data_IF_299808230915
#
_entry.id   IF_299808230915
#
_cell.length_a   1.000
_cell.length_b   1.000
_cell.length_c   1.000
_cell.angle_alpha   90.00
_cell.angle_beta   90.00
_cell.angle_gamma   90.00
#
_symmetry.space_group_name_H-M   'P 1'
#
loop_
_entity.id
_entity.type
_entity.pdbx_description
1 polymer ?
#
# COMPACT_ATOMS: atom_id res chain seq x y z
N UNK A 1 -33.60 -24.15 -3.18
CA UNK A 1 -33.55 -22.77 -3.80
C UNK A 1 -32.14 -22.07 -3.75
N UNK A 2 -31.27 -22.29 -4.72
CA UNK A 2 -30.10 -21.60 -4.36
C UNK A 2 -30.10 -19.84 -4.93
N UNK A 3 -30.18 -18.98 -4.05
CA UNK A 3 -30.06 -17.76 -4.42
C UNK A 3 -29.29 -17.57 -5.27
N UNK A 4 -29.17 -17.56 -6.67
CA UNK A 4 -28.55 -16.93 -7.83
C UNK A 4 -27.98 -15.57 -7.37
N UNK A 5 -26.60 -15.53 -6.79
CA UNK A 5 -25.97 -14.58 -6.03
C UNK A 5 -25.41 -13.73 -7.74
N UNK A 6 -25.71 -12.42 -7.78
CA UNK A 6 -25.57 -11.86 -8.96
C UNK A 6 -24.26 -11.98 -8.86
N UNK A 7 -23.21 -12.49 -10.34
CA UNK A 7 -21.84 -12.49 -10.36
C UNK A 7 -21.84 -11.06 -10.33
N UNK A 8 -20.40 -10.90 -9.56
CA UNK A 8 -19.08 -9.49 -9.85
C UNK A 8 -19.03 -9.37 -11.08
N UNK A 9 -18.44 -8.23 -11.96
CA UNK A 9 -17.74 -7.82 -12.31
C UNK A 9 -16.49 -8.63 -12.60
N UNK A 10 -15.44 -8.29 -11.98
CA UNK A 10 -14.52 -9.54 -11.76
C UNK A 10 -14.15 -11.01 -11.70
N UNK A 11 -15.58 -11.15 -11.21
CA UNK A 11 -15.88 -12.73 -11.21
C UNK A 11 -15.89 -12.74 -12.95
N UNK A 12 -16.70 -12.30 -13.75
CA UNK A 12 -16.88 -12.50 -14.70
C UNK A 12 -15.98 -11.83 -15.82
N UNK A 13 -14.55 -11.21 -15.58
CA UNK A 13 -13.29 -11.44 -16.02
C UNK A 13 -12.52 -12.02 -15.76
N UNK A 14 -12.54 -12.90 -14.77
CA UNK A 14 -11.78 -14.20 -14.19
C UNK A 14 -11.86 -15.25 -14.93
N UNK A 15 -13.44 -15.42 -15.38
CA UNK A 15 -14.13 -16.14 -15.81
C UNK A 15 -13.53 -16.43 -17.68
N UNK A 16 -13.83 -14.79 -17.80
CA UNK A 16 -12.94 -14.82 -19.63
C UNK A 16 -11.41 -14.52 -19.62
N UNK A 17 -10.59 -14.50 -18.84
CA UNK A 17 -9.39 -14.78 -18.71
C UNK A 17 -9.10 -16.14 -18.81
N UNK A 18 -9.58 -16.70 -18.16
CA UNK A 18 -8.89 -18.19 -17.78
C UNK A 18 -9.45 -18.75 -19.60
N UNK A 19 -10.34 -18.49 -19.91
CA UNK A 19 -10.74 -18.57 -21.70
C UNK A 19 -9.70 -18.70 -22.81
N UNK A 20 -9.63 -17.08 -22.04
CA UNK A 20 -8.48 -16.51 -23.40
C UNK A 20 -6.85 -16.51 -23.48
N UNK A 21 -6.83 -16.27 -21.78
CA UNK A 21 -4.93 -15.92 -21.43
C UNK A 21 -4.66 -17.42 -21.52
N UNK A 22 -5.14 -18.33 -21.55
CA UNK A 22 -4.44 -19.78 -21.20
C UNK A 22 -3.19 -20.21 -20.50
N UNK A 23 -2.85 -19.08 -19.88
CA UNK A 23 -1.76 -19.47 -18.99
C UNK A 23 -1.85 -18.03 -17.83
N UNK A 24 -1.75 -18.15 -16.49
CA UNK A 24 -1.71 -16.95 -14.95
C UNK A 24 -0.03 -16.61 -15.35
N UNK A 25 -0.09 -15.44 -16.39
CA UNK A 25 1.38 -14.93 -16.64
C UNK A 25 1.15 -13.16 -16.58
N UNK A 26 2.34 -12.52 -16.02
CA UNK A 26 1.98 -11.32 -16.54
C UNK A 26 2.20 -11.11 -17.83
N UNK A 27 2.81 -11.52 -18.96
CA UNK A 27 2.37 -11.10 -20.67
C UNK A 27 0.82 -11.47 -20.85
N UNK A 28 0.49 -12.75 -19.98
CA UNK A 28 -0.79 -12.78 -20.41
C UNK A 28 -1.71 -12.12 -20.07
N UNK A 29 -1.74 -11.74 -18.64
CA UNK A 29 -2.30 -10.64 -17.77
C UNK A 29 -2.43 -9.33 -18.85
N UNK A 30 -1.30 -9.11 -19.23
CA UNK A 30 -1.51 -7.46 -20.33
C UNK A 30 -1.83 -7.56 -21.37
N UNK A 31 -1.63 -8.89 -22.32
CA UNK A 31 -2.67 -8.91 -23.49
C UNK A 31 -3.96 -9.20 -23.40
N UNK A 32 -4.83 -9.55 -22.36
CA UNK A 32 -6.04 -9.90 -21.69
C UNK A 32 -6.53 -9.21 -20.52
N UNK A 33 -6.16 -7.76 -20.84
CA UNK A 33 -6.36 -6.66 -19.73
C UNK A 33 -7.84 -6.21 -19.15
N UNK A 34 -8.91 -7.35 -19.11
CA UNK A 34 -10.03 -7.08 -19.01
C UNK A 34 -10.56 -7.24 -17.20
N UNK A 35 -9.28 -8.21 -16.80
CA UNK A 35 -9.12 -8.23 -15.07
C UNK A 35 -8.67 -6.77 -14.68
N UNK A 36 -7.36 -6.45 -15.07
CA UNK A 36 -6.67 -5.29 -15.30
C UNK A 36 -7.91 -4.30 -14.47
N UNK A 37 -8.60 -3.81 -15.93
CA UNK A 37 -10.00 -2.84 -16.15
C UNK A 37 -10.81 -2.95 -15.15
N UNK A 38 -10.67 -4.20 -14.14
CA UNK A 38 -11.94 -3.95 -13.14
C UNK A 38 -10.98 -3.78 -11.99
N UNK A 39 -9.81 -3.77 -12.07
CA UNK A 39 -8.80 -3.16 -10.75
C UNK A 39 -7.97 -2.10 -10.38
N UNK A 40 -7.77 -1.81 -11.78
CA UNK A 40 -6.66 -0.81 -11.76
C UNK A 40 -7.72 0.52 -12.10
N UNK A 41 -7.11 2.04 -11.84
CA UNK A 41 -7.06 3.27 -12.16
C UNK A 41 -7.23 3.60 -13.66
N UNK A 42 -8.41 3.75 -14.34
CA UNK A 42 -8.57 3.67 -15.79
C UNK A 42 -8.23 4.69 -16.40
N UNK A 43 -7.60 5.72 -15.30
CA UNK A 43 -7.12 7.03 -16.21
C UNK A 43 -5.53 6.30 -16.32
N UNK A 44 -4.97 5.71 -15.31
CA UNK A 44 -3.61 5.31 -15.09
C UNK A 44 -3.52 3.61 -16.27
N UNK A 45 -4.64 3.34 -16.33
CA UNK A 45 -4.11 1.68 -17.12
C UNK A 45 -3.87 2.27 -18.26
N UNK A 46 -3.82 3.17 -18.90
CA UNK A 46 -2.52 4.43 -20.29
C UNK A 46 -0.90 3.88 -20.40
N UNK A 47 -1.07 4.13 -18.85
CA UNK A 47 0.05 3.99 -18.51
C UNK A 47 1.13 2.46 -18.55
N UNK A 48 1.95 2.33 -19.40
CA UNK A 48 3.01 0.94 -19.26
C UNK A 48 3.40 0.63 -17.81
N UNK A 49 4.21 1.63 -17.76
CA UNK A 49 4.56 0.73 -16.08
C UNK A 49 3.74 0.47 -15.10
N UNK A 50 2.58 1.38 -14.87
CA UNK A 50 1.56 1.17 -13.68
C UNK A 50 0.48 -0.19 -14.40
N UNK A 51 0.46 -0.40 -15.52
CA UNK A 51 -0.34 -1.61 -16.04
C UNK A 51 0.66 -2.95 -15.74
N UNK A 52 1.79 -2.83 -16.63
CA UNK A 52 2.82 -4.02 -15.74
C UNK A 52 2.83 -3.95 -14.42
N UNK A 53 3.21 -3.25 -13.84
CA UNK A 53 3.31 -3.49 -11.91
C UNK A 53 1.68 -4.02 -11.75
N UNK A 54 0.81 -3.26 -12.00
CA UNK A 54 -0.63 -4.12 -12.00
C UNK A 54 -0.80 -5.45 -12.24
N UNK A 55 -0.49 -5.79 -13.63
CA UNK A 55 -0.64 -7.33 -14.01
C UNK A 55 0.44 -8.20 -13.49
N UNK A 56 1.93 -7.80 -13.34
CA UNK A 56 2.30 -8.73 -12.14
C UNK A 56 2.04 -8.44 -11.28
N UNK A 57 1.43 -7.63 -9.73
CA UNK A 57 0.87 -7.88 -8.42
C UNK A 57 -0.42 -8.86 -8.58
N UNK A 58 -1.35 -8.50 -9.35
CA UNK A 58 -2.77 -9.83 -10.05
C UNK A 58 -2.40 -10.96 -9.81
N UNK A 59 -1.52 -11.19 -10.69
CA UNK A 59 -0.49 -12.48 -10.72
C UNK A 59 -0.34 -13.21 -9.94
N UNK A 60 0.76 -12.25 -8.91
CA UNK A 60 1.04 -12.87 -7.59
C UNK A 60 0.13 -13.09 -6.55
N UNK A 61 -0.85 -12.19 -6.35
CA UNK A 61 -1.83 -12.62 -5.38
C UNK A 61 -2.46 -13.64 -6.13
N UNK A 62 -3.12 -13.84 -7.19
CA UNK A 62 -4.33 -14.77 -7.55
C UNK A 62 -3.67 -16.35 -7.57
N UNK A 63 -2.01 -16.50 -7.60
CA UNK A 63 -0.93 -17.53 -7.47
C UNK A 63 -1.40 -17.86 -5.77
N UNK A 64 -0.63 -16.73 -4.94
CA UNK A 64 -0.89 -16.78 -3.34
C UNK A 64 -2.23 -17.60 -3.11
N UNK A 65 -3.45 -16.74 -3.66
CA UNK A 65 -4.98 -16.75 -3.10
C UNK A 65 -4.77 -18.54 -3.78
N UNK A 66 -5.06 -18.97 -4.56
CA UNK A 66 -4.98 -20.23 -5.23
C UNK A 66 -4.39 -21.46 -4.22
N UNK A 67 -3.26 -20.79 -4.14
CA UNK A 67 -2.00 -21.71 -3.16
C UNK A 67 -2.99 -22.12 -1.77
N UNK A 68 -3.18 -20.58 -1.14
CA UNK A 68 -3.84 -20.99 0.06
C UNK A 68 -5.01 -21.17 0.32
N UNK A 69 -6.12 -21.59 -0.80
CA UNK A 69 -6.84 -22.80 -0.78
C UNK A 69 -6.82 -24.06 -0.16
N UNK A 70 -7.88 -24.01 0.90
CA UNK A 70 -7.91 -24.98 1.73
C UNK A 70 -8.66 -26.32 1.14
N UNK A 71 -9.68 -26.51 0.41
CA UNK A 71 -9.68 -27.42 -0.01
C UNK A 71 -9.27 -28.29 -1.54
N UNK A 72 -8.48 -28.98 -1.40
CA UNK A 72 -7.40 -29.05 -2.84
C UNK A 72 -8.63 -29.72 -3.93
N UNK A 73 -9.46 -29.92 -4.25
CA UNK A 73 -10.42 -29.89 -5.52
C UNK A 73 -10.57 -28.42 -5.85
N UNK A 74 -10.52 -27.55 -4.74
CA UNK A 74 -11.44 -26.34 -5.31
C UNK A 74 -10.25 -25.74 -5.78
N UNK A 75 -8.98 -25.77 -5.23
CA UNK A 75 -7.72 -25.18 -5.79
C UNK A 75 -7.51 -25.95 -7.22
N UNK A 76 -7.25 -27.59 -7.38
CA UNK A 76 -7.39 -27.96 -8.54
C UNK A 76 -8.23 -27.31 -9.46
N UNK A 77 -9.05 -26.80 -9.27
CA UNK A 77 -10.61 -26.74 -10.44
C UNK A 77 -9.74 -24.75 -10.43
N UNK A 78 -9.43 -24.21 -9.24
CA UNK A 78 -8.74 -22.47 -9.43
C UNK A 78 -8.08 -22.98 -10.89
N UNK A 79 -6.82 -23.98 -10.30
CA UNK A 79 -5.82 -23.93 -11.29
C UNK A 79 -5.86 -24.18 -12.85
N UNK A 80 -7.23 -25.19 -13.13
CA UNK A 80 -7.33 -25.24 -14.27
C UNK A 80 -8.14 -24.28 -14.72
N UNK A 81 -9.31 -23.77 -14.39
CA UNK A 81 -9.72 -22.33 -14.84
C UNK A 81 -8.78 -21.56 -15.14
N UNK A 82 -8.13 -20.97 -14.82
CA UNK A 82 -6.67 -19.75 -14.54
C UNK A 82 -5.29 -20.52 -15.45
N UNK A 83 -5.18 -21.79 -16.10
CA UNK A 83 -4.35 -22.37 -16.16
C UNK A 83 -2.66 -21.96 -15.22
N UNK A 84 -3.15 -21.52 -13.68
CA UNK A 84 -2.22 -21.82 -12.99
C UNK A 84 -1.05 -22.45 -13.29
N UNK A 85 -1.05 -23.78 -13.33
CA UNK A 85 -0.30 -25.14 -13.22
C UNK A 85 0.72 -25.10 -14.41
N UNK A 86 1.75 -25.51 -14.74
CA UNK A 86 2.39 -25.83 -16.03
C UNK A 86 2.19 -26.77 -16.67
N UNK A 87 0.69 -27.63 -16.38
CA UNK A 87 0.64 -28.75 -17.14
C UNK A 87 -0.64 -28.73 -17.77
N UNK A 88 -1.35 -27.32 -17.29
CA UNK A 88 -2.06 -26.67 -18.15
C UNK A 88 -2.37 -25.67 -18.90
N UNK A 89 -1.12 -25.14 -18.89
CA UNK A 89 -0.39 -23.62 -19.90
C UNK A 89 -1.06 -24.48 -21.34
N UNK A 90 -1.38 -23.32 -22.48
CA UNK A 90 -1.35 -22.97 -23.56
C UNK A 90 -2.95 -24.23 -24.42
N UNK A 91 -3.44 -24.60 -23.50
CA UNK A 91 -4.53 -25.73 -23.24
C UNK A 91 -5.97 -25.34 -23.24
N UNK A 92 -6.98 -25.23 -23.64
CA UNK A 92 -8.21 -25.37 -23.59
C UNK A 92 -8.76 -25.62 -22.27
N UNK A 93 -10.14 -25.29 -21.84
CA UNK A 93 -10.83 -25.10 -20.60
C UNK A 93 -10.85 -26.90 -20.62
N UNK A 94 -11.70 -27.08 -21.84
CA UNK A 94 -11.75 -28.68 -22.14
C UNK A 94 -10.56 -29.75 -22.15
N UNK A 95 -9.47 -28.77 -22.26
CA UNK A 95 -8.44 -30.16 -22.58
C UNK A 95 -7.82 -29.96 -21.19
N UNK A 96 -7.71 -29.02 -20.42
CA UNK A 96 -7.33 -29.08 -18.87
C UNK A 96 -8.19 -30.49 -18.51
N UNK A 97 -9.63 -29.88 -18.44
CA UNK A 97 -10.73 -31.15 -17.84
C UNK A 97 -10.28 -32.18 -18.23
N UNK A 98 -10.10 -32.74 -18.82
CA UNK A 98 -9.26 -34.09 -19.85
C UNK A 98 -8.05 -34.35 -19.00
N UNK A 99 -7.36 -33.32 -19.40
CA UNK A 99 -6.29 -33.81 -18.34
C UNK A 99 -6.39 -33.91 -17.01
N UNK A 100 -7.12 -33.24 -15.69
CA UNK A 100 -7.48 -33.98 -15.46
C UNK A 100 -7.67 -35.44 -14.56
N UNK A 101 -8.74 -35.46 -15.99
CA UNK A 101 -9.52 -36.92 -15.59
C UNK A 101 -8.64 -38.20 -15.80
N UNK A 102 -7.58 -37.73 -16.44
CA UNK A 102 -6.39 -38.98 -17.19
C UNK A 102 -5.72 -39.09 -16.36
N UNK A 103 -5.06 -38.07 -15.48
CA UNK A 103 -3.60 -38.17 -14.79
C UNK A 103 -3.65 -37.96 -13.71
N UNK A 104 -4.86 -36.96 -12.73
CA UNK A 104 -4.39 -36.71 -11.45
C UNK A 104 -5.78 -36.68 -10.31
N UNK A 105 -6.79 -36.94 -11.41
CA UNK A 105 -8.02 -37.45 -10.85
C UNK A 105 -8.52 -36.71 -9.73
N UNK A 106 -8.19 -35.19 -9.78
CA UNK A 106 -8.21 -34.06 -8.94
C UNK A 106 -9.83 -33.71 -8.53
N UNK A 107 -10.45 -33.75 -9.74
CA UNK A 107 -11.82 -33.21 -9.27
C UNK A 107 -12.43 -34.38 -10.75
N UNK A 108 -13.66 -34.31 -10.25
CA UNK A 108 -14.85 -35.15 -11.40
C UNK A 108 -15.47 -34.06 -11.97
N UNK A 109 -15.94 -34.38 -13.50
CA UNK A 109 -16.88 -33.44 -14.36
C UNK A 109 -17.93 -32.67 -13.55
N UNK A 110 -18.47 -33.51 -12.67
CA UNK A 110 -19.56 -33.19 -11.77
C UNK A 110 -19.03 -31.90 -10.84
N UNK A 111 -18.10 -32.55 -10.02
CA UNK A 111 -17.10 -31.31 -9.23
C UNK A 111 -16.95 -29.94 -9.86
N UNK A 112 -16.13 -30.00 -10.94
CA UNK A 112 -16.15 -29.03 -11.67
C UNK A 112 -17.49 -28.42 -12.17
N UNK A 113 -18.63 -28.40 -12.75
CA UNK A 113 -19.28 -28.32 -13.30
C UNK A 113 -20.26 -27.19 -12.17
N UNK A 114 -20.38 -28.02 -10.78
CA UNK A 114 -21.12 -27.43 -9.63
C UNK A 114 -20.19 -26.39 -8.90
N UNK A 115 -19.07 -26.42 -8.96
CA UNK A 115 -18.53 -25.77 -7.83
C UNK A 115 -17.62 -24.64 -8.61
N UNK A 116 -17.13 -25.34 -10.14
CA UNK A 116 -16.63 -23.81 -10.44
C UNK A 116 -16.73 -22.43 -10.48
N UNK A 117 -17.96 -21.96 -10.48
CA UNK A 117 -18.66 -20.71 -10.08
C UNK A 117 -18.48 -20.34 -9.12
N UNK A 118 -18.71 -20.90 -7.84
CA UNK A 118 -18.22 -20.46 -6.40
C UNK A 118 -16.67 -19.94 -6.21
N UNK A 119 -16.02 -21.21 -6.83
CA UNK A 119 -14.77 -21.23 -6.75
C UNK A 119 -13.97 -19.50 -7.42
N UNK A 120 -14.46 -19.40 -8.49
CA UNK A 120 -14.45 -18.13 -9.29
C UNK A 120 -14.77 -17.16 -8.75
N UNK A 121 -15.89 -17.04 -7.80
CA UNK A 121 -16.65 -15.85 -7.23
C UNK A 121 -15.99 -15.98 -6.10
N UNK A 122 -15.37 -16.68 -5.29
CA UNK A 122 -14.24 -16.76 -3.86
C UNK A 122 -13.39 -16.03 -4.21
N UNK A 123 -12.44 -16.16 -5.16
CA UNK A 123 -11.35 -15.50 -5.97
C UNK A 123 -11.28 -14.31 -5.84
N UNK A 124 -12.51 -14.28 -7.13
CA UNK A 124 -12.82 -12.71 -7.03
C UNK A 124 -12.72 -11.58 -6.30
N UNK A 125 -13.74 -12.13 -5.39
CA UNK A 125 -14.21 -11.62 -3.60
C UNK A 125 -12.50 -11.41 -2.95
N UNK A 126 -11.57 -12.11 -3.00
CA UNK A 126 -10.63 -12.39 -2.29
C UNK A 126 -10.01 -11.22 -2.84
N UNK A 127 -9.89 -11.48 -3.82
CA UNK A 127 -8.68 -10.74 -4.93
C UNK A 127 -9.35 -9.10 -4.52
N UNK A 128 -10.41 -8.91 -4.61
CA UNK A 128 -11.03 -7.26 -4.49
C UNK A 128 -10.80 -6.91 -3.11
N UNK A 129 -10.97 -7.62 -1.88
CA UNK A 129 -10.50 -7.49 -0.88
C UNK A 129 -9.06 -7.44 -0.82
N UNK A 130 -7.75 -8.11 -1.02
CA UNK A 130 -6.88 -7.48 -1.43
C UNK A 130 -6.22 -6.90 -1.52
N UNK A 131 -7.01 -6.26 -3.06
CA UNK A 131 -6.77 -5.37 -3.69
C UNK A 131 -7.02 -3.59 -2.64
N UNK A 132 -8.11 -3.80 -2.25
CA UNK A 132 -8.56 -2.66 -1.24
C UNK A 132 -7.90 -3.03 0.28
N UNK A 133 -7.39 -4.12 0.63
CA UNK A 133 -6.85 -3.90 2.34
C UNK A 133 -5.06 -3.72 1.66
N UNK A 134 -5.02 -4.01 0.70
CA UNK A 134 -2.91 -3.80 0.03
C UNK A 134 -2.85 -2.34 -0.14
N UNK A 135 -2.87 -1.39 0.53
CA UNK A 135 -2.53 -0.23 0.69
C UNK A 135 -1.27 -0.67 0.02
N UNK A 136 -0.57 0.14 -1.22
CA UNK A 136 0.29 0.27 -2.42
C UNK A 136 1.49 0.16 -1.30
N UNK A 137 2.61 -1.30 -1.29
CA UNK A 137 4.13 -1.21 -0.84
C UNK A 137 4.10 0.07 0.19
N UNK A 138 4.50 0.46 1.24
CA UNK A 138 4.95 1.73 1.95
C UNK A 138 5.20 3.03 1.14
N UNK A 139 3.91 3.26 0.23
CA UNK A 139 3.56 3.98 -0.90
C UNK A 139 3.53 5.32 -0.31
N UNK A 140 2.92 5.66 0.84
CA UNK A 140 2.25 7.34 1.56
C UNK A 140 3.00 7.10 2.85
N UNK A 141 3.65 7.84 3.35
CA UNK A 141 4.31 8.52 4.43
C UNK A 141 3.20 9.80 5.21
N UNK A 142 2.91 9.25 6.13
CA UNK A 142 2.66 10.37 6.74
C UNK A 142 3.30 11.16 7.77
N UNK A 143 3.40 12.35 7.47
CA UNK A 143 4.78 13.66 8.21
C UNK A 143 3.65 14.24 9.24
N UNK A 144 3.75 13.84 10.45
CA UNK A 144 3.08 14.00 11.38
C UNK A 144 3.78 15.20 12.57
N UNK A 145 3.49 16.32 13.43
CA UNK A 145 4.59 16.99 14.34
C UNK A 145 4.68 18.00 14.14
N UNK A 146 4.77 18.58 15.21
CA UNK A 146 4.95 20.21 15.33
C UNK A 146 6.39 20.59 16.59
N UNK A 147 6.73 21.83 16.09
CA UNK A 147 7.73 22.07 16.67
C UNK A 147 7.84 23.52 16.89
N UNK A 148 8.45 24.40 17.08
CA UNK A 148 9.04 25.76 17.28
C UNK A 148 10.23 25.96 17.24
N UNK A 149 11.27 25.03 17.55
CA UNK A 149 12.97 25.10 17.13
C UNK A 149 13.23 24.70 15.66
N UNK A 150 13.64 26.20 15.65
CA UNK A 150 14.00 26.61 13.89
C UNK A 150 15.23 25.11 13.61
N UNK A 151 15.83 25.25 14.82
CA UNK A 151 17.03 23.97 14.22
C UNK A 151 16.67 22.90 13.49
N UNK A 152 15.64 22.65 14.00
CA UNK A 152 14.59 20.99 13.43
C UNK A 152 14.20 20.93 11.59
N UNK A 153 14.12 22.96 10.96
CA UNK A 153 14.07 22.90 10.22
C UNK A 153 14.79 22.45 8.87
N UNK A 154 16.29 22.38 9.80
CA UNK A 154 17.15 21.98 8.98
C UNK A 154 17.15 20.22 9.04
N UNK A 155 16.64 19.66 9.18
CA UNK A 155 16.36 18.42 9.75
C UNK A 155 15.41 17.58 9.08
N UNK A 156 13.69 18.67 9.31
CA UNK A 156 12.64 18.44 8.38
C UNK A 156 13.32 18.21 6.51
N UNK A 157 14.31 19.09 5.91
CA UNK A 157 14.53 19.51 4.94
C UNK A 157 15.37 18.44 4.48
N UNK A 158 16.44 17.72 5.18
CA UNK A 158 16.96 16.58 5.10
C UNK A 158 16.34 15.54 5.25
N UNK A 159 15.35 15.12 6.07
CA UNK A 159 14.17 13.85 5.66
C UNK A 159 13.78 14.24 4.49
N UNK A 160 13.15 15.38 3.98
CA UNK A 160 12.53 15.70 2.89
C UNK A 160 13.26 14.93 1.36
N UNK A 161 14.59 15.56 1.17
CA UNK A 161 15.10 15.27 0.57
C UNK A 161 16.05 13.79 0.71
N UNK A 162 15.87 13.06 1.47
CA UNK A 162 16.41 11.46 1.35
C UNK A 162 15.11 10.49 1.33
N UNK A 163 14.09 11.15 1.51
CA UNK A 163 12.51 10.22 1.09
C UNK A 163 12.25 10.66 -0.27
N UNK A 164 13.24 11.76 -1.08
CA UNK A 164 12.83 11.51 -2.77
C UNK A 164 13.71 10.80 -3.04
N UNK A 165 14.51 9.98 -2.72
CA UNK A 165 15.23 9.14 -3.61
C UNK A 165 14.60 7.74 -3.22
N UNK A 166 13.46 7.85 -2.66
CA UNK A 166 12.54 6.74 -2.18
C UNK A 166 11.45 6.45 -3.51
N UNK A 167 10.88 5.46 -3.35
CA UNK A 167 9.67 5.23 -4.16
C UNK A 167 8.32 5.75 -3.44
N UNK A 168 8.52 6.56 -2.67
CA UNK A 168 7.29 6.90 -1.48
C UNK A 168 6.95 8.32 -2.08
N UNK A 169 5.31 8.63 -1.50
CA UNK A 169 4.59 9.34 -1.36
C UNK A 169 4.82 10.29 -0.31
N UNK A 170 4.24 11.51 0.23
CA UNK A 170 4.15 11.91 1.26
C UNK A 170 2.89 12.64 1.43
N UNK A 171 2.21 12.21 2.58
CA UNK A 171 1.20 13.07 3.18
C UNK A 171 1.51 13.66 4.26
N UNK A 172 0.80 15.13 4.38
CA UNK A 172 1.29 15.86 5.88
C UNK A 172 -0.12 16.97 5.78
N UNK A 173 -0.11 17.11 6.85
CA UNK A 173 -0.84 18.68 7.26
C UNK A 173 -0.13 19.44 7.07
N UNK A 174 -0.81 20.75 7.22
CA UNK A 174 -0.16 22.32 7.07
C UNK A 174 0.53 22.58 8.33
N UNK A 175 1.18 21.80 9.12
CA UNK A 175 2.36 22.09 10.30
C UNK A 175 3.97 22.53 9.46
N UNK A 176 4.63 22.64 10.58
CA UNK A 176 5.84 23.10 9.58
C UNK A 176 6.59 21.81 9.50
N UNK A 177 6.72 21.32 10.19
CA UNK A 177 7.39 19.82 10.08
C UNK A 177 7.03 19.08 8.33
N UNK A 178 5.70 19.09 8.78
CA UNK A 178 4.65 18.26 7.25
C UNK A 178 5.49 19.26 6.11
N UNK A 179 5.14 20.58 5.64
CA UNK A 179 6.09 21.64 5.14
C UNK A 179 6.55 21.09 4.25
N UNK A 180 8.16 21.47 5.73
CA UNK A 180 9.46 21.79 5.43
C UNK A 180 9.83 20.52 4.51
N UNK A 181 9.32 19.27 5.01
CA UNK A 181 9.80 17.68 4.72
C UNK A 181 9.35 17.78 3.19
N UNK A 182 8.53 18.05 3.12
CA UNK A 182 7.88 18.46 1.47
C UNK A 182 8.02 19.42 0.37
N UNK A 183 8.48 20.12 1.26
CA UNK A 183 8.97 21.15 0.28
C UNK A 183 10.36 21.12 -0.51
N UNK A 184 11.36 20.13 0.68
CA UNK A 184 12.63 19.68 0.21
C UNK A 184 12.74 18.48 -0.48
N UNK A 185 11.42 17.25 -0.50
CA UNK A 185 11.30 16.83 -1.05
C UNK A 185 10.52 16.75 -2.73
N UNK A 186 9.97 18.07 -2.93
CA UNK A 186 9.31 18.18 -3.87
C UNK A 186 10.77 19.40 -4.93
N UNK A 187 11.60 19.90 -4.18
CA UNK A 187 12.84 20.59 -4.77
C UNK A 187 14.13 19.40 -5.55
N UNK A 188 13.94 18.33 -4.60
CA UNK A 188 14.80 17.32 -4.70
C UNK A 188 14.79 16.51 -5.93
N UNK A 189 13.07 16.23 -6.08
CA UNK A 189 12.66 15.91 -7.07
C UNK A 189 12.40 16.53 -8.47
N UNK A 190 12.21 18.29 -8.16
CA UNK A 190 12.53 18.78 -9.44
C UNK A 190 13.88 19.34 -10.12
N UNK A 191 15.11 19.02 -9.17
CA UNK A 191 16.17 19.23 -9.60
C UNK A 191 16.67 18.07 -10.29
N UNK A 192 15.99 16.89 -9.94
CA UNK A 192 15.87 15.97 -11.03
C UNK A 192 15.24 15.69 -12.12
N UNK A 193 14.19 16.22 -12.28
CA UNK A 193 13.71 16.17 -13.00
C UNK A 193 12.29 15.32 -13.11
N UNK A 194 12.15 14.73 -12.62
CA UNK A 194 11.02 13.44 -12.31
C UNK A 194 10.06 14.38 -11.07
N UNK A 195 9.61 15.46 -10.90
CA UNK A 195 8.35 15.72 -10.13
C UNK A 195 7.60 15.86 -10.47
N UNK A 196 6.29 15.21 -9.65
CA UNK A 196 4.75 15.09 -9.99
C UNK A 196 4.67 15.15 -8.50
N UNK A 197 3.34 16.26 -8.79
CA UNK A 197 2.16 16.68 -7.78
C UNK A 197 1.63 15.58 -7.49
N UNK A 198 1.42 14.76 -7.80
CA UNK A 198 0.86 12.88 -7.42
C UNK A 198 2.04 12.58 -6.26
N UNK A 199 2.98 12.64 -6.08
CA UNK A 199 4.00 12.56 -4.91
C UNK A 199 4.09 12.91 -3.52
N UNK A 200 3.02 14.28 -3.31
CA UNK A 200 2.98 15.05 -2.10
C UNK A 200 1.37 15.47 -2.21
N UNK A 201 0.70 15.21 -1.02
CA UNK A 201 -0.37 15.24 -0.74
C UNK A 201 -0.79 16.15 0.76
N UNK A 202 -1.03 17.48 0.64
CA UNK A 202 -1.39 18.50 1.62
C UNK A 202 -2.62 18.48 2.28
N UNK A 203 -2.69 17.43 2.78
CA UNK A 203 -4.32 18.30 3.88
C UNK A 203 -4.63 19.43 4.91
N UNK A 204 -5.72 20.15 3.98
CA UNK A 204 -6.43 21.28 4.52
C UNK A 204 -7.74 20.58 4.99
N UNK A 205 -8.49 21.63 6.11
CA UNK A 205 -10.09 21.62 6.58
C UNK A 205 -10.70 22.30 4.96
N UNK A 206 -11.89 21.70 5.06
CA UNK A 206 -12.80 21.89 4.09
C UNK A 206 -13.02 23.51 4.06
N UNK A 207 -13.31 23.83 5.28
CA UNK A 207 -14.07 25.14 5.75
C UNK A 207 -13.14 26.19 6.51
N UNK A 208 -12.40 26.04 5.86
CA UNK A 208 -11.35 27.19 6.34
C UNK A 208 -11.56 28.69 5.76
N UNK A 209 -12.08 29.86 6.31
CA UNK A 209 -11.82 30.95 5.44
C UNK A 209 -11.09 31.60 4.58
N UNK A 210 -10.15 31.12 5.15
CA UNK A 210 -8.84 31.31 4.25
C UNK A 210 -8.11 30.25 4.54
N UNK A 211 -7.93 29.54 3.45
CA UNK A 211 -6.57 28.86 2.72
C UNK A 211 -5.23 29.06 3.84
N UNK A 212 -4.85 28.09 4.12
CA UNK A 212 -3.71 28.32 5.13
C UNK A 212 -3.04 28.55 4.34
N UNK A 213 -2.03 29.63 4.12
CA UNK A 213 -0.92 30.08 3.14
C UNK A 213 0.31 28.89 3.50
N UNK A 214 0.27 28.10 2.13
CA UNK A 214 1.76 27.31 2.20
C UNK A 214 2.05 28.79 1.38
N UNK A 215 3.36 28.58 1.99
CA UNK A 215 4.53 29.53 1.45
C UNK A 215 4.84 29.21 0.09
N UNK A 216 5.10 27.73 -0.41
CA UNK A 216 5.08 27.54 -1.64
C UNK A 216 4.31 26.69 -1.75
N UNK A 217 3.39 26.16 -3.50
CA UNK A 217 2.39 25.84 -3.79
C UNK A 217 3.20 24.35 -4.26
N UNK A 218 3.31 23.25 -3.31
CA UNK A 218 3.97 22.10 -3.43
C UNK A 218 2.73 20.76 -3.54
N UNK A 219 2.56 19.98 -4.66
CA UNK A 219 1.74 18.49 -4.57
C UNK A 219 0.94 18.77 -4.88
N UNK A 220 -0.82 17.80 -4.30
CA UNK A 220 -1.74 18.68 -4.26
C UNK A 220 -2.00 19.22 -2.81
N UNK A 221 -3.34 19.90 -3.08
CA UNK A 221 -4.32 19.81 -1.38
C UNK A 221 -5.01 18.94 -1.85
N UNK A 222 -5.87 18.61 -0.50
CA UNK A 222 -6.76 17.91 -0.45
C UNK A 222 -7.68 18.75 0.72
N UNK A 223 -8.63 19.00 0.49
CA UNK A 223 -9.52 19.30 1.74
C UNK A 223 -10.36 18.37 1.89
N UNK A 224 -10.52 18.02 3.25
CA UNK A 224 -11.17 16.96 3.94
C UNK A 224 -11.64 17.72 5.18
N UNK A 225 -12.63 17.07 5.62
CA UNK A 225 -13.65 16.84 6.57
C UNK A 225 -14.22 18.39 7.07
N UNK A 226 -15.00 18.65 8.04
CA UNK A 226 -14.70 20.15 8.58
C UNK A 226 -14.69 20.03 10.06
N UNK A 227 -14.33 18.98 10.86
CA UNK A 227 -13.64 18.90 12.36
C UNK A 227 -11.88 18.63 12.08
N UNK A 228 -11.07 18.95 12.95
CA UNK A 228 -9.68 18.62 12.93
C UNK A 228 -9.28 17.33 12.91
N UNK A 229 -10.65 16.62 14.20
CA UNK A 229 -10.37 15.28 14.12
C UNK A 229 -10.49 13.98 12.78
N UNK A 230 -11.72 14.47 11.92
CA UNK A 230 -11.88 13.87 10.55
C UNK A 230 -10.43 14.15 9.69
N UNK A 231 -10.10 15.40 9.34
CA UNK A 231 -8.46 15.27 8.82
C UNK A 231 -7.36 14.58 9.21
N UNK A 232 -6.88 14.18 10.78
CA UNK A 232 -6.40 13.37 11.58
C UNK A 232 -6.46 11.62 10.83
N UNK A 233 -7.46 11.32 10.82
CA UNK A 233 -8.23 10.16 10.69
C UNK A 233 -8.25 9.91 9.19
N UNK A 234 -8.49 10.85 8.06
CA UNK A 234 -8.79 10.29 6.82
C UNK A 234 -6.30 10.62 6.76
N UNK A 235 -6.02 11.17 7.03
CA UNK A 235 -4.66 11.18 6.84
C UNK A 235 -3.59 10.18 7.19
N UNK A 236 -4.24 9.34 8.33
CA UNK A 236 -3.66 8.31 8.74
C UNK A 236 -4.20 6.92 8.23
N UNK A 237 -5.44 7.07 7.49
CA UNK A 237 -6.35 5.82 7.21
C UNK A 237 -5.69 5.81 5.91
N UNK A 238 -4.99 6.80 5.21
CA UNK A 238 -4.14 6.88 4.07
C UNK A 238 -3.23 6.68 3.82
N UNK A 239 -2.39 6.77 4.99
CA UNK A 239 -0.43 6.12 4.90
C UNK A 239 -0.14 4.72 5.29
N UNK A 240 0.34 4.45 4.85
CA UNK A 240 1.05 3.28 5.23
C UNK A 240 2.28 3.03 6.69
N UNK A 241 3.01 4.28 6.96
CA UNK A 241 4.05 4.62 7.85
C UNK A 241 3.35 6.10 8.03
N UNK A 242 3.85 6.06 9.44
CA UNK A 242 3.78 7.75 10.44
C UNK A 242 5.67 7.94 10.50
N UNK A 243 6.24 9.05 10.47
CA UNK A 243 7.37 9.07 11.03
C UNK A 243 6.51 10.59 11.77
N UNK A 244 7.22 10.60 12.82
CA UNK A 244 7.19 11.94 14.07
C UNK A 244 8.27 13.00 14.64
N UNK A 245 7.61 13.98 14.13
CA UNK A 245 8.68 15.29 14.81
C UNK A 245 7.92 16.39 15.73
N UNK A 246 8.77 16.32 16.76
CA UNK A 246 8.45 16.85 18.31
C UNK A 246 7.12 16.61 18.48
N UNK A 247 6.00 17.69 18.23
CA UNK A 247 4.30 17.40 19.07
C UNK A 247 4.27 17.68 20.26
N UNK A 248 2.53 18.36 20.22
CA UNK A 248 1.87 18.25 21.60
C UNK A 248 0.26 17.28 21.45
N UNK A 249 -0.68 17.32 22.25
CA UNK A 249 -1.46 16.60 21.95
C UNK A 249 -2.53 16.63 20.73
N UNK A 250 -1.82 16.98 19.72
CA UNK A 250 -2.23 16.50 17.95
C UNK A 250 -1.67 15.76 17.49
N UNK A 251 -0.60 15.62 17.89
CA UNK A 251 0.58 14.64 17.41
C UNK A 251 0.23 13.25 17.98
N UNK A 252 0.38 13.26 19.60
CA UNK A 252 -0.24 12.21 20.30
C UNK A 252 -1.49 11.77 19.94
N UNK A 253 -2.84 11.92 19.18
CA UNK A 253 -4.07 11.80 18.87
C UNK A 253 -3.81 11.50 17.44
N UNK A 254 -3.00 11.50 16.35
CA UNK A 254 -2.21 11.35 15.42
C UNK A 254 -1.60 10.11 15.62
N UNK A 255 -1.13 9.83 16.79
CA UNK A 255 0.00 8.32 16.74
C UNK A 255 -1.08 7.47 17.61
N UNK A 256 -2.34 7.98 18.13
CA UNK A 256 -3.04 6.80 19.16
C UNK A 256 -3.79 6.49 17.84
N UNK A 257 -3.78 7.43 16.89
CA UNK A 257 -5.08 6.60 15.95
C UNK A 257 -4.23 5.40 14.43
N UNK A 258 -3.01 6.07 14.32
CA UNK A 258 -2.26 5.09 13.38
C UNK A 258 -1.75 3.79 14.31
N UNK A 259 -1.87 3.88 15.68
CA UNK A 259 -1.84 2.30 16.43
C UNK A 259 -3.32 1.68 16.18
N UNK A 260 -4.34 2.27 16.51
CA UNK A 260 -5.20 1.94 16.44
C UNK A 260 -6.22 1.24 15.22
N UNK A 261 -5.01 1.53 13.71
CA UNK A 261 -5.36 1.20 12.68
C UNK A 261 -4.19 0.16 11.55
N UNK A 262 -3.08 -0.36 13.05
CA UNK A 262 -2.02 -0.78 12.73
C UNK A 262 -0.75 -0.05 12.07
N UNK A 263 -0.88 1.08 11.81
CA UNK A 263 -0.11 1.58 11.27
C UNK A 263 1.39 2.18 11.77
N UNK A 264 2.35 1.76 11.18
CA UNK A 264 3.86 1.61 11.88
C UNK A 264 4.21 3.23 12.31
N UNK A 265 4.82 3.80 13.39
CA UNK A 265 5.34 4.35 13.81
C UNK A 265 6.99 4.93 13.75
N UNK A 266 7.36 5.55 13.10
CA UNK A 266 8.77 5.96 13.00
C UNK A 266 8.93 7.65 14.02
N UNK A 267 8.87 7.46 15.32
CA UNK A 267 9.33 8.64 16.24
C UNK A 267 10.42 9.05 15.88
N UNK A 268 10.79 10.43 15.53
CA UNK A 268 12.53 11.40 15.42
C UNK A 268 12.21 11.34 17.14
N UNK A 269 12.40 10.61 17.90
CA UNK A 269 12.88 11.36 19.47
C UNK A 269 13.64 12.66 19.83
N UNK A 270 14.57 12.23 18.62
CA UNK A 270 15.72 13.81 19.24
C UNK A 270 14.70 15.48 19.31
N UNK A 271 13.83 15.04 18.52
CA UNK A 271 13.04 16.43 18.30
C UNK A 271 12.09 16.64 19.95
N UNK A 272 11.96 15.34 20.87
CA UNK A 272 11.43 15.88 21.58
C UNK A 272 9.64 15.77 21.56
N UNK A 273 8.96 16.11 23.00
CA UNK A 273 7.63 16.42 22.66
C UNK A 273 6.79 14.86 22.49
N UNK A 274 5.51 14.43 21.65
CA UNK A 274 5.29 13.42 21.20
C UNK A 274 5.99 12.14 20.84
N UNK A 275 6.72 12.22 19.96
CA UNK A 275 7.78 11.97 19.13
C UNK A 275 8.92 11.23 19.83
N UNK A 276 9.49 11.58 21.37
CA UNK A 276 10.01 11.50 22.06
C UNK A 276 9.13 10.25 22.87
N UNK A 277 8.06 10.74 23.43
CA UNK A 277 7.32 10.35 24.74
C UNK A 277 7.06 8.87 24.15
N UNK A 278 6.43 8.76 22.49
CA UNK A 278 6.32 7.77 21.76
C UNK A 278 7.54 6.59 22.05
N UNK A 279 8.15 7.76 21.43
CA UNK A 279 9.83 6.30 21.62
C UNK A 279 10.42 5.67 23.17
N UNK A 280 10.13 6.66 24.13
CA UNK A 280 10.42 5.91 25.33
C UNK A 280 9.60 4.62 25.62
N UNK A 281 8.33 5.26 25.70
CA UNK A 281 6.91 3.65 25.59
C UNK A 281 7.65 2.65 25.00
N UNK A 282 8.31 2.70 23.74
CA UNK A 282 8.19 1.51 22.67
C UNK A 282 10.08 0.66 22.90
N UNK A 283 10.95 1.56 22.56
CA UNK A 283 12.11 1.41 23.11
C UNK A 283 13.01 -0.25 22.86
N UNK A 284 11.57 -0.84 24.24
CA UNK A 284 12.09 -1.88 24.49
C UNK A 284 11.47 -3.15 23.89
N UNK A 285 10.12 -2.65 23.21
CA UNK A 285 9.41 -3.66 22.31
C UNK A 285 9.02 -3.51 21.13
N UNK A 286 10.55 -3.42 20.51
CA UNK A 286 10.37 -3.28 19.05
C UNK A 286 10.36 -4.57 18.30
N UNK A 287 10.06 -5.67 18.34
CA UNK A 287 9.36 -6.98 18.38
C UNK A 287 8.08 -6.73 17.70
N UNK A 288 7.15 -5.84 18.38
CA UNK A 288 5.80 -5.79 18.18
C UNK A 288 5.87 -4.80 16.94
N UNK A 289 6.30 -3.42 16.95
CA UNK A 289 6.47 -2.57 16.04
C UNK A 289 7.08 -3.24 13.94
N UNK A 290 6.23 -3.05 13.76
CA UNK A 290 6.82 -3.78 12.33
C UNK A 290 6.09 -2.54 11.29
N UNK A 291 7.24 -2.52 10.19
CA UNK A 291 7.29 -1.76 9.07
C UNK A 291 7.76 -2.31 8.47
N UNK A 292 6.75 -2.37 6.95
CA UNK A 292 6.66 -3.16 5.95
C UNK A 292 6.59 -5.08 6.36
N UNK A 293 5.73 -4.88 7.65
CA UNK A 293 5.48 -6.23 7.49
C UNK A 293 6.69 -7.35 8.92
N UNK A 294 7.80 -6.18 8.51
CA UNK A 294 8.54 -6.75 9.40
C UNK A 294 9.16 -6.14 10.70
N UNK A 295 9.74 -7.24 11.59
CA UNK A 295 9.81 -6.41 13.17
C UNK A 295 11.04 -5.59 13.60
N UNK A 296 11.04 -4.28 13.53
CA UNK A 296 12.22 -2.82 13.45
C UNK A 296 13.49 -3.60 13.97
N UNK A 297 14.83 -3.69 13.48
CA UNK A 297 15.86 -3.68 14.18
C UNK A 297 15.91 -3.08 15.48
N UNK A 298 16.19 -3.43 16.65
CA UNK A 298 16.62 -2.29 17.67
C UNK A 298 17.71 -1.89 18.10
N UNK A 299 18.76 -1.76 16.75
CA UNK A 299 19.64 -1.10 16.85
C UNK A 299 19.39 0.17 15.98
N UNK A 300 18.76 -0.19 15.16
CA UNK A 300 18.35 1.44 13.84
C UNK A 300 17.15 1.86 14.89
N UNK A 301 16.58 1.27 15.69
CA UNK A 301 15.12 2.06 16.46
C UNK A 301 15.76 2.76 17.49
N UNK A 302 17.12 2.30 17.94
CA UNK A 302 17.69 3.14 18.77
C UNK A 302 18.40 4.63 18.24
N UNK A 303 18.98 4.68 17.49
CA UNK A 303 19.58 5.52 16.63
C UNK A 303 18.04 6.82 16.44
N UNK A 304 16.88 6.72 16.93
CA UNK A 304 16.12 7.35 16.52
C UNK A 304 16.24 8.57 17.84
N UNK A 305 16.91 8.53 18.47
CA UNK A 305 17.21 9.30 20.32
C UNK A 305 18.58 9.60 19.65
N UNK A 306 19.11 9.42 18.73
CA UNK A 306 20.36 10.22 18.87
C UNK A 306 21.01 11.26 18.89
N UNK A 307 21.52 12.12 19.36
CA UNK A 307 22.03 13.40 19.92
C UNK A 307 22.97 14.10 18.47
N UNK A 308 23.41 12.86 17.39
CA UNK A 308 23.83 13.67 16.50
C UNK A 308 22.61 13.29 15.36
N UNK A 309 22.17 14.49 14.83
CA UNK A 309 20.97 14.31 14.35
C UNK A 309 20.98 13.45 12.78
N UNK A 310 21.94 13.84 12.36
CA UNK A 310 21.93 12.90 10.81
C UNK A 310 22.24 11.44 11.27
N UNK A 311 22.30 10.95 11.85
CA UNK A 311 22.14 9.08 12.34
C UNK A 311 20.97 8.81 12.68
N UNK A 312 20.08 9.91 13.17
CA UNK A 312 18.57 9.58 13.36
C UNK A 312 17.65 9.62 12.42
N UNK A 313 18.26 10.50 11.78
CA UNK A 313 17.48 10.51 10.25
C UNK A 313 17.81 9.32 9.04
N UNK A 314 19.29 8.85 9.33
CA UNK A 314 19.70 7.60 8.68
C UNK A 314 18.83 6.80 9.33
N UNK A 315 19.19 6.30 10.21
CA UNK A 315 18.48 5.32 11.31
C UNK A 315 16.40 5.62 10.55
N UNK A 316 15.69 6.57 10.67
CA UNK A 316 14.37 6.70 10.03
C UNK A 316 14.42 6.34 8.68
N UNK A 317 15.37 6.37 7.72
CA UNK A 317 15.44 6.26 6.10
C UNK A 317 15.72 5.18 5.81
N UNK A 318 16.42 4.52 7.07
CA UNK A 318 16.79 2.74 7.02
C UNK A 318 15.55 1.61 6.96
N UNK A 319 14.63 2.46 8.22
CA UNK A 319 13.42 1.68 8.69
C UNK A 319 12.17 1.87 7.24
N UNK A 320 12.49 3.06 6.44
CA UNK A 320 11.23 3.30 5.47
C UNK A 320 12.12 2.10 4.44
N UNK A 321 13.19 2.60 4.07
CA UNK A 321 13.76 1.16 3.38
C UNK A 321 13.71 0.01 3.59
N UNK A 322 13.56 -1.22 4.89
CA UNK A 322 12.59 -2.23 5.56
C UNK A 322 11.95 -2.29 5.28
N UNK A 323 10.55 -0.70 4.98
CA UNK A 323 9.14 -1.08 5.21
C UNK A 323 8.60 -1.52 3.21
N UNK A 324 9.92 -0.95 3.02
CA UNK A 324 9.83 -1.42 1.24
C UNK A 324 9.96 -2.64 0.37
N UNK A 325 10.81 -3.43 1.55
CA UNK A 325 11.08 -5.11 0.64
C UNK A 325 9.65 -5.89 0.82
#
# INVERSE_FOLDING_TARGET
MTRNNPRSRLHEALEQYGRRARRLSEARMLSVDIVLRQLGDEARLSDPLYREQLARRVVVMLRSLIAAMPDPVDRRIAEAVLAAAPEFYDRTVEQRRAYVREHDFGFTDEQFKTRRARVVADLAADLTAAFRNHTEPMSRIFISGSYDDVRWDRDAAELGTALADLPVSLIAGMALPGRRVSYAMADALAARGIYSPSRIQLFSRANVAQPSDADRRVGSIVYVGSTQQQKRREMVRHSSLVILFGGGNGTVEETNLAEAHGVPVIPLAFTGGAAQQYWLSHRHATDVIRVGGHPVDPGTYALLNHEVHSLALRAAIDLVRQGLK
#
